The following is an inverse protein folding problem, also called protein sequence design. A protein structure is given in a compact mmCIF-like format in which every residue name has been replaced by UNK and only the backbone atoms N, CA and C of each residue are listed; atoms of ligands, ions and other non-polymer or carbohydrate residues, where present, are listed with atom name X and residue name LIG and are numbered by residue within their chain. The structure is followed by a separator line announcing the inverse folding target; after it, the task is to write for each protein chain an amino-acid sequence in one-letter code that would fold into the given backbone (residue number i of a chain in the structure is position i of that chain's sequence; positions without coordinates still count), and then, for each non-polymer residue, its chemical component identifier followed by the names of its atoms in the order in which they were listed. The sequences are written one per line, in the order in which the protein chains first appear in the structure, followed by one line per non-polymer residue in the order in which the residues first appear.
data_IF_418673598318
#
_entry.id   IF_418673598318
#
_cell.length_a   1.000
_cell.length_b   1.000
_cell.length_c   1.000
_cell.angle_alpha   90.00
_cell.angle_beta   90.00
_cell.angle_gamma   90.00
#
_symmetry.space_group_name_H-M   'P 1'
#
loop_
_entity.id
_entity.type
_entity.pdbx_description
1 polymer ?
#
# COMPACT_ATOMS: atom_id res chain seq x y z
N UNK A 1 40.13 -19.70 -22.64
CA UNK A 1 39.40 -19.48 -21.23
C UNK A 1 38.57 -18.40 -21.40
N UNK A 2 39.30 -16.99 -21.98
CA UNK A 2 39.21 -15.76 -21.75
C UNK A 2 37.61 -15.65 -22.60
N UNK A 3 37.42 -16.20 -23.73
CA UNK A 3 36.50 -16.18 -24.57
C UNK A 3 34.83 -17.21 -23.72
N UNK A 4 35.07 -17.61 -22.70
CA UNK A 4 33.74 -18.23 -22.05
C UNK A 4 33.65 -17.12 -20.54
N UNK A 5 34.82 -16.60 -20.08
CA UNK A 5 34.49 -15.40 -19.38
C UNK A 5 33.86 -14.26 -20.11
N UNK A 6 33.99 -13.91 -20.78
CA UNK A 6 33.00 -12.76 -22.26
C UNK A 6 31.75 -13.57 -21.96
N UNK A 7 31.11 -14.48 -22.34
CA UNK A 7 30.01 -15.27 -22.62
C UNK A 7 29.15 -14.72 -20.82
N UNK A 8 29.82 -15.59 -20.04
CA UNK A 8 29.93 -15.79 -18.22
C UNK A 8 28.98 -14.23 -17.91
N UNK A 9 29.62 -12.59 -18.64
CA UNK A 9 29.88 -11.67 -17.64
C UNK A 9 28.41 -11.06 -18.79
N UNK A 10 28.22 -11.57 -19.75
CA UNK A 10 27.00 -11.11 -20.99
C UNK A 10 25.24 -11.66 -20.09
N UNK A 11 25.74 -13.15 -19.67
CA UNK A 11 24.61 -13.73 -18.93
C UNK A 11 24.25 -13.17 -17.48
N UNK A 12 25.06 -13.17 -17.01
CA UNK A 12 24.96 -12.17 -15.31
C UNK A 12 24.68 -11.15 -15.59
N UNK A 13 24.54 -10.03 -17.00
CA UNK A 13 24.08 -8.44 -16.86
C UNK A 13 22.66 -9.19 -17.60
N UNK A 14 22.34 -9.82 -18.00
CA UNK A 14 20.59 -9.85 -18.46
C UNK A 14 19.73 -10.52 -17.72
N UNK A 15 20.73 -11.39 -16.49
CA UNK A 15 19.82 -11.90 -15.61
C UNK A 15 19.26 -10.98 -14.33
N UNK A 16 19.02 -9.78 -14.42
CA UNK A 16 18.93 -8.89 -13.19
C UNK A 16 17.56 -8.18 -13.82
N UNK A 17 17.05 -8.24 -14.52
CA UNK A 17 15.66 -7.64 -14.80
C UNK A 17 14.33 -8.51 -14.77
N UNK A 18 14.30 -9.67 -14.21
CA UNK A 18 13.15 -10.35 -13.94
C UNK A 18 13.09 -11.16 -12.40
N UNK A 19 12.69 -9.23 -12.08
CA UNK A 19 12.14 -9.25 -10.50
C UNK A 19 11.05 -10.30 -10.27
N UNK A 20 10.18 -11.12 -10.29
CA UNK A 20 9.36 -11.46 -9.26
C UNK A 20 8.20 -10.47 -9.31
N UNK A 21 7.48 -9.61 -10.12
CA UNK A 21 6.24 -9.29 -9.14
C UNK A 21 5.66 -10.56 -8.62
N UNK A 22 5.79 -10.76 -7.72
CA UNK A 22 4.92 -11.03 -6.36
C UNK A 22 3.65 -10.07 -6.53
N UNK A 23 2.60 -10.76 -7.07
CA UNK A 23 1.55 -9.82 -7.36
C UNK A 23 1.44 -8.61 -6.24
N UNK A 24 1.84 -7.27 -6.97
CA UNK A 24 1.51 -6.23 -6.29
C UNK A 24 0.12 -5.90 -6.19
N UNK A 25 -0.62 -6.18 -5.55
CA UNK A 25 -2.21 -5.61 -5.44
C UNK A 25 -2.60 -4.32 -5.30
N UNK A 26 -3.55 -3.86 -5.60
CA UNK A 26 -3.64 -2.35 -5.93
C UNK A 26 -4.01 -2.12 -4.95
N UNK A 27 -3.19 -0.59 -4.14
CA UNK A 27 -3.84 -0.29 -2.78
C UNK A 27 -5.24 -0.06 -2.66
N UNK A 28 -5.81 0.83 -3.88
CA UNK A 28 -6.79 0.94 -3.86
C UNK A 28 -8.16 -0.80 -3.52
N UNK A 29 -7.51 -1.72 -4.19
CA UNK A 29 -8.41 -3.05 -3.89
C UNK A 29 -8.14 -3.23 -2.57
N UNK A 30 -6.68 -3.41 -1.66
CA UNK A 30 -6.55 -3.77 -0.68
C UNK A 30 -7.40 -2.55 0.43
N UNK A 31 -7.35 -1.28 0.30
CA UNK A 31 -8.38 -0.40 0.69
C UNK A 31 -9.71 -0.87 0.81
N UNK A 32 -10.18 -1.30 -0.02
CA UNK A 32 -12.05 -1.64 -0.21
C UNK A 32 -11.79 -3.09 0.44
N UNK A 33 -10.93 -3.97 0.21
CA UNK A 33 -11.31 -5.24 0.93
C UNK A 33 -10.81 -5.52 1.97
N UNK A 34 -10.11 -4.89 2.76
CA UNK A 34 -9.49 -5.04 4.13
C UNK A 34 -9.87 -3.80 4.81
N UNK A 35 -9.70 -3.12 4.57
CA UNK A 35 -10.19 -1.87 5.84
C UNK A 35 -12.22 -1.75 5.25
N UNK A 36 -12.55 -2.16 4.56
CA UNK A 36 -13.92 -1.80 3.98
C UNK A 36 -14.24 -3.09 5.13
N UNK A 37 -13.46 -3.84 5.45
CA UNK A 37 -14.45 -5.13 6.65
C UNK A 37 -15.26 -4.24 7.48
N UNK A 38 -14.71 -3.24 8.04
CA UNK A 38 -15.26 -2.69 9.81
C UNK A 38 -15.46 -1.15 9.03
N UNK A 39 -15.42 -0.38 8.02
CA UNK A 39 -15.56 0.51 7.80
C UNK A 39 -16.86 0.69 6.26
N UNK A 40 -16.99 -0.44 5.77
CA UNK A 40 -18.43 -0.59 4.86
C UNK A 40 -19.41 -1.65 5.72
N UNK A 41 -18.50 -3.28 6.28
CA UNK A 41 -19.84 -3.98 6.49
C UNK A 41 -19.82 -4.00 8.52
N UNK A 42 -19.29 -3.29 8.68
CA UNK A 42 -19.24 -3.14 10.33
C UNK A 42 -19.73 -1.54 10.96
N UNK A 43 -19.57 -1.37 12.14
CA UNK A 43 -19.78 -0.23 12.58
C UNK A 43 -19.02 0.95 12.62
N UNK A 44 -17.94 0.78 11.97
CA UNK A 44 -16.91 1.46 12.12
C UNK A 44 -17.02 3.23 11.37
N UNK A 45 -16.84 4.36 11.78
CA UNK A 45 -17.15 5.52 11.04
C UNK A 45 -16.68 4.99 9.20
N UNK A 46 -17.44 6.07 8.12
CA UNK A 46 -16.69 6.16 6.80
C UNK A 46 -15.35 7.05 6.80
N UNK A 47 -14.82 6.53 5.58
CA UNK A 47 -12.97 6.63 5.70
C UNK A 47 -13.21 6.73 4.58
N UNK A 48 -12.51 7.94 3.47
CA UNK A 48 -12.12 8.57 2.19
C UNK A 48 -11.16 8.87 2.13
N UNK A 49 -9.85 8.68 1.22
CA UNK A 49 -8.66 9.29 1.16
C UNK A 49 -8.58 10.59 1.46
N UNK A 50 -9.88 11.33 1.00
CA UNK A 50 -9.38 12.87 1.16
C UNK A 50 -9.98 13.50 2.72
N UNK A 51 -10.21 11.97 3.64
CA UNK A 51 -10.40 12.59 5.22
C UNK A 51 -9.62 13.34 5.37
N UNK A 52 -8.16 13.21 5.18
CA UNK A 52 -6.82 13.93 5.72
C UNK A 52 -5.99 14.39 5.09
N UNK A 53 -5.06 15.19 4.98
CA UNK A 53 -4.32 15.85 4.02
C UNK A 53 -3.03 14.12 4.17
N UNK A 54 -2.22 13.87 3.48
CA UNK A 54 -1.61 13.23 3.28
C UNK A 54 -0.35 13.30 4.32
N UNK A 55 0.19 14.69 4.91
CA UNK A 55 1.00 14.40 5.96
C UNK A 55 0.17 13.53 7.34
N UNK A 56 -1.29 13.92 7.10
CA UNK A 56 -2.03 13.41 8.79
C UNK A 56 -2.02 11.68 7.87
N UNK A 57 -2.10 10.87 7.31
CA UNK A 57 -1.82 9.80 6.82
C UNK A 57 -1.00 8.82 6.76
N UNK A 58 0.09 9.81 6.56
CA UNK A 58 1.56 9.39 6.94
C UNK A 58 1.72 8.92 8.68
N UNK A 59 1.44 10.39 9.36
CA UNK A 59 1.72 10.01 10.83
C UNK A 59 0.74 9.22 11.52
N UNK A 60 -0.77 9.04 11.00
CA UNK A 60 -1.86 7.81 11.18
C UNK A 60 -1.01 6.90 11.11
N UNK A 61 -0.64 6.15 9.84
CA UNK A 61 0.63 4.68 10.12
C UNK A 61 1.50 5.03 11.00
N UNK A 62 2.26 5.54 10.67
CA UNK A 62 3.75 5.34 11.74
C UNK A 62 3.35 5.54 12.93
N UNK A 63 2.26 6.27 13.64
CA UNK A 63 2.02 5.92 14.79
C UNK A 63 1.29 4.77 15.32
N UNK A 64 0.78 4.13 14.50
CA UNK A 64 -0.18 3.16 14.85
C UNK A 64 -1.08 3.66 15.22
N UNK A 65 -2.00 4.31 14.87
CA UNK A 65 -3.02 5.03 15.17
C UNK A 65 -4.30 4.12 15.50
N UNK A 66 -4.61 2.92 14.38
CA UNK A 66 -5.07 2.09 14.52
C UNK A 66 -5.71 1.61 15.57
N UNK A 67 -4.30 1.18 16.40
CA UNK A 67 -4.37 0.06 17.74
C UNK A 67 -5.31 0.83 18.96
N UNK A 68 -5.18 2.18 18.68
CA UNK A 68 -5.92 2.82 19.43
C UNK A 68 -7.57 2.33 19.49
N UNK A 69 -8.21 1.88 18.55
CA UNK A 69 -9.41 1.36 18.57
C UNK A 69 -9.40 -0.43 18.12
N UNK A 70 -8.85 -0.55 17.70
CA UNK A 70 -8.82 -1.98 17.53
C UNK A 70 -7.60 -1.94 16.39
N UNK A 71 -6.75 -3.24 17.38
CA UNK A 71 -5.54 -4.05 16.49
C UNK A 71 -6.11 -4.58 15.27
N UNK A 72 -5.08 -4.38 14.25
CA UNK A 72 -4.79 -5.24 13.01
C UNK A 72 -3.92 -5.61 12.47
N UNK A 73 -3.00 -5.65 12.99
CA UNK A 73 -1.95 -6.37 13.12
C UNK A 73 -1.48 -7.59 12.17
N UNK A 74 -3.02 -8.56 13.10
CA UNK A 74 -2.77 -9.91 12.91
C UNK A 74 -4.33 -10.22 11.46
N UNK A 75 -4.39 -9.10 10.48
CA UNK A 75 -5.29 -9.10 10.23
C UNK A 75 -4.83 -8.35 8.65
N UNK A 76 -3.97 -7.53 8.88
CA UNK A 76 -3.10 -6.94 7.65
C UNK A 76 -1.73 -7.28 7.67
N UNK A 77 -1.03 -7.32 6.89
CA UNK A 77 0.62 -7.17 6.83
C UNK A 77 0.73 -6.33 6.72
N UNK A 78 2.33 -5.73 7.09
CA UNK A 78 3.02 -4.84 7.13
C UNK A 78 3.17 -3.88 5.97
N UNK A 79 3.47 -5.00 4.29
CA UNK A 79 3.59 -4.30 2.92
C UNK A 79 2.32 -4.13 2.45
N UNK A 80 0.98 -4.83 2.99
CA UNK A 80 -0.76 -4.53 2.33
C UNK A 80 -0.61 -2.70 3.14
N UNK A 81 -0.30 -3.13 4.42
CA UNK A 81 -0.27 -1.47 5.79
C UNK A 81 0.48 -0.60 4.39
N UNK A 82 1.55 -1.01 4.25
CA UNK A 82 2.46 0.13 3.52
C UNK A 82 1.77 0.79 2.01
N UNK A 83 0.99 -0.35 1.46
CA UNK A 83 0.39 -0.09 0.16
C UNK A 83 -0.83 0.56 0.26
N UNK A 84 -1.62 0.54 1.42
CA UNK A 84 -2.74 0.93 1.48
C UNK A 84 -2.49 2.67 2.11
N UNK A 85 -0.91 2.94 2.67
CA UNK A 85 -0.89 4.10 3.31
C UNK A 85 -0.58 4.93 1.94
N UNK A 86 -0.03 4.03 0.98
CA UNK A 86 0.51 4.90 -0.01
C UNK A 86 -0.61 5.30 -1.15
N UNK A 87 -1.58 4.64 -1.28
CA UNK A 87 -3.07 4.59 -1.97
C UNK A 87 -3.42 5.61 -1.05
N UNK A 88 -3.63 6.35 0.32
CA UNK A 88 -4.47 7.23 0.86
C UNK A 88 -3.55 8.01 1.08
N UNK A 89 -2.28 8.72 1.01
CA UNK A 89 -1.71 9.88 0.39
C UNK A 89 -1.49 10.21 -0.80
N UNK A 90 -1.59 9.20 -2.04
CA UNK A 90 -1.86 9.65 -3.38
C UNK A 90 -3.06 10.36 -3.68
N UNK A 91 -3.87 10.25 -2.67
CA UNK A 91 -5.57 10.41 -2.88
C UNK A 91 -5.97 11.33 -1.90
N UNK A 92 -5.08 11.85 -1.00
CA UNK A 92 -5.16 12.60 -0.01
C UNK A 92 -6.23 13.96 -0.32
N UNK A 93 -6.63 14.56 1.02
CA UNK A 93 -7.14 15.94 0.58
C UNK A 93 -6.12 16.79 -0.42
N UNK A 94 -5.27 17.13 0.06
CA UNK A 94 -4.18 18.15 -0.51
C UNK A 94 -3.53 17.64 -1.40
N UNK A 95 -3.80 16.36 -2.18
CA UNK A 95 -3.07 15.67 -3.38
C UNK A 95 -3.36 16.05 -4.41
N UNK A 96 -2.76 15.82 -5.63
CA UNK A 96 -2.71 16.37 -7.29
C UNK A 96 -4.28 15.75 -7.86
N UNK A 97 -4.52 14.38 -6.83
CA UNK A 97 -5.58 13.37 -7.35
C UNK A 97 -6.59 12.81 -6.15
N UNK A 98 -6.77 13.70 -5.45
CA UNK A 98 -7.97 13.63 -4.62
C UNK A 98 -9.27 12.91 -4.77
N UNK A 99 -9.48 11.35 -4.01
CA UNK A 99 -10.85 10.67 -4.13
C UNK A 99 -11.45 11.03 -3.32
N UNK A 100 -12.88 11.65 -3.15
CA UNK A 100 -13.75 11.94 -2.14
C UNK A 100 -14.40 10.45 -2.07
N UNK A 101 -14.51 9.13 -3.07
CA UNK A 101 -15.35 7.53 -2.89
C UNK A 101 -14.39 7.85 -1.37
N UNK A 102 -14.97 7.02 -0.55
CA UNK A 102 -14.76 6.50 0.65
C UNK A 102 -15.57 5.14 1.05
N UNK A 103 -14.96 4.67 1.59
CA UNK A 103 -15.57 3.16 2.81
C UNK A 103 -16.91 3.53 3.61
N UNK A 104 -17.97 3.05 3.43
CA UNK A 104 -19.19 3.63 4.03
C UNK A 104 -19.89 2.37 3.88
#
# INVERSE_FOLDING_TARGET
MKKLYRFIIIFVLLGLCIQPRLHAEDGKDLFVTKCGKCHTRGDAPDVAPVKYASSQWKRFFSRDKHKRKKDISGEISPEEITTIEKYLTNHAADSDLPIAAGLR
#
